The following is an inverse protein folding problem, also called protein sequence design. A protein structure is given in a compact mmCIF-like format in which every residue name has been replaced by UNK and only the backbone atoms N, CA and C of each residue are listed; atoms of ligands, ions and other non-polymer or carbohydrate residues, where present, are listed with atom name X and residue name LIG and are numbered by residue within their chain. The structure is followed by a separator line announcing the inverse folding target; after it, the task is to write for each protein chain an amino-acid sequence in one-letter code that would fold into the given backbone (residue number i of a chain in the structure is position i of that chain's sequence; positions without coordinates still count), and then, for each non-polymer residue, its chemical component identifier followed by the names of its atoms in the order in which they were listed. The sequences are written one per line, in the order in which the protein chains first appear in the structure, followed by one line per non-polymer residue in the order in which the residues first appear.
data_IF_528311043376
#
_entry.id   IF_528311043376
#
_cell.length_a   1.000
_cell.length_b   1.000
_cell.length_c   1.000
_cell.angle_alpha   90.00
_cell.angle_beta   90.00
_cell.angle_gamma   90.00
#
_symmetry.space_group_name_H-M   'P 1'
#
loop_
_entity.id
_entity.type
_entity.pdbx_description
1 polymer ?
#
# COMPACT_ATOMS: atom_id res chain seq x y z
N UNK A 1 38.40 -14.42 8.09
CA UNK A 1 38.68 -13.06 7.31
C UNK A 1 37.78 -12.01 6.95
N UNK A 2 37.49 -11.03 7.65
CA UNK A 2 36.67 -9.68 7.69
C UNK A 2 36.97 -9.15 6.53
N UNK A 3 35.77 -8.92 5.19
CA UNK A 3 36.33 -8.09 3.96
C UNK A 3 34.96 -6.94 4.31
N UNK A 4 35.61 -5.68 4.46
CA UNK A 4 34.91 -4.93 3.90
C UNK A 4 34.45 -4.07 5.36
N UNK A 5 34.94 -2.94 6.34
CA UNK A 5 34.36 -1.89 7.30
C UNK A 5 33.65 -0.81 6.88
N UNK A 6 32.77 -1.35 6.23
CA UNK A 6 31.47 -0.22 5.02
C UNK A 6 30.68 -0.86 4.50
N UNK A 7 30.09 -2.45 4.28
CA UNK A 7 29.03 -3.34 4.04
C UNK A 7 27.84 -2.72 5.61
N UNK A 8 27.84 -1.36 5.50
CA UNK A 8 27.36 -0.52 6.60
C UNK A 8 25.91 -1.04 6.94
N UNK A 9 25.76 -1.67 7.73
CA UNK A 9 24.38 -1.93 8.34
C UNK A 9 23.67 -0.83 8.23
N UNK A 10 24.06 0.28 8.82
CA UNK A 10 23.59 1.53 9.56
C UNK A 10 23.23 2.35 8.58
N UNK A 11 23.78 2.48 7.18
CA UNK A 11 23.49 3.22 6.13
C UNK A 11 22.10 2.84 5.55
N UNK A 12 21.62 1.47 5.98
CA UNK A 12 20.21 1.06 4.74
C UNK A 12 19.31 1.85 6.17
N UNK A 13 19.58 1.61 7.21
CA UNK A 13 18.59 1.76 8.19
C UNK A 13 18.72 3.60 8.20
N UNK A 14 19.41 4.12 8.05
CA UNK A 14 19.25 5.89 7.80
C UNK A 14 18.57 5.63 6.55
N UNK A 15 18.82 5.23 5.81
CA UNK A 15 17.81 5.40 4.48
C UNK A 15 16.49 5.29 4.42
N UNK A 16 16.00 4.07 5.30
CA UNK A 16 14.88 3.70 5.86
C UNK A 16 13.72 5.13 6.62
N UNK A 17 15.05 5.90 7.52
CA UNK A 17 14.27 6.66 8.19
C UNK A 17 14.00 7.89 7.74
N UNK A 18 15.21 7.83 6.81
CA UNK A 18 15.11 9.07 5.79
C UNK A 18 14.06 9.22 5.13
N UNK A 19 13.97 8.11 4.38
CA UNK A 19 12.94 7.80 3.17
C UNK A 19 11.18 8.04 3.76
N UNK A 20 11.15 7.26 5.32
CA UNK A 20 10.50 7.56 5.79
C UNK A 20 9.79 8.74 6.20
N UNK A 21 10.44 9.85 7.34
CA UNK A 21 10.61 11.23 7.33
C UNK A 21 10.40 12.39 5.98
N UNK A 22 10.52 11.78 4.85
CA UNK A 22 9.93 12.31 3.59
C UNK A 22 8.46 11.47 3.48
N UNK A 23 8.73 10.32 3.31
CA UNK A 23 6.97 10.15 3.41
C UNK A 23 6.09 10.50 3.87
N UNK A 24 6.68 10.63 5.56
CA UNK A 24 5.07 11.30 6.34
C UNK A 24 4.76 12.70 6.03
N UNK A 25 5.90 13.16 5.28
CA UNK A 25 5.50 14.76 4.81
C UNK A 25 4.53 14.78 3.21
N UNK A 26 4.24 13.60 2.66
CA UNK A 26 3.72 13.71 1.66
C UNK A 26 2.57 13.06 2.03
N UNK A 27 1.11 13.57 1.81
CA UNK A 27 -0.24 12.89 1.54
C UNK A 27 0.23 11.94 0.53
N UNK A 28 -0.71 10.45 0.64
CA UNK A 28 -0.86 9.69 -0.45
C UNK A 28 -1.98 9.82 -0.76
N UNK A 29 -1.66 10.54 -1.98
CA UNK A 29 -3.50 11.02 -2.23
C UNK A 29 -4.07 10.03 -3.45
N UNK A 30 -3.26 9.73 -4.32
CA UNK A 30 -3.41 8.96 -5.49
C UNK A 30 -3.23 7.24 -5.27
N UNK A 31 -4.00 6.64 -6.15
CA UNK A 31 -3.50 4.94 -6.51
C UNK A 31 -1.74 5.16 -6.84
N UNK A 32 -1.19 6.21 -7.64
CA UNK A 32 -0.05 6.35 -7.99
C UNK A 32 0.70 6.47 -6.86
N UNK A 33 0.54 7.31 -6.14
CA UNK A 33 1.25 7.81 -4.36
C UNK A 33 1.51 6.45 -3.85
N UNK A 34 0.42 5.41 -3.90
CA UNK A 34 0.87 4.33 -3.16
C UNK A 34 1.36 3.65 -3.58
N UNK A 35 1.41 3.57 -4.89
CA UNK A 35 2.31 2.35 -5.80
C UNK A 35 3.94 2.61 -5.86
N UNK A 36 3.98 4.23 -5.81
CA UNK A 36 5.48 4.87 -5.65
C UNK A 36 5.53 4.35 -4.05
N UNK A 37 5.24 4.61 -3.58
CA UNK A 37 5.51 4.39 -1.51
C UNK A 37 5.90 3.03 -1.20
N UNK A 38 4.87 2.22 -2.05
CA UNK A 38 5.68 0.51 -2.10
C UNK A 38 6.09 0.37 -2.34
N UNK A 39 6.56 0.41 -3.93
CA UNK A 39 7.87 0.05 -4.69
C UNK A 39 9.11 0.56 -3.70
N UNK A 40 9.02 1.43 -3.41
CA UNK A 40 10.25 2.44 -2.79
C UNK A 40 10.81 1.91 -1.13
N UNK A 41 9.25 1.92 -0.39
CA UNK A 41 10.00 1.15 1.00
C UNK A 41 10.04 -0.65 0.87
N UNK A 42 9.11 -1.23 -0.19
CA UNK A 42 9.98 -3.00 -0.17
C UNK A 42 11.60 -2.55 -0.74
N UNK A 43 12.06 -2.25 -1.74
CA UNK A 43 13.47 -1.84 -1.94
C UNK A 43 13.86 -1.94 -0.92
N UNK A 44 13.77 -0.86 -0.22
CA UNK A 44 14.76 -0.92 1.30
C UNK A 44 14.70 -1.49 2.58
N UNK A 45 13.46 -2.40 2.61
CA UNK A 45 12.93 -2.97 3.43
C UNK A 45 13.24 -4.15 3.48
N UNK A 46 13.12 -4.80 1.79
CA UNK A 46 13.63 -6.40 1.61
C UNK A 46 15.40 -6.26 1.57
N UNK A 47 16.07 -5.48 1.29
CA UNK A 47 17.04 -5.25 1.70
C UNK A 47 17.69 -4.82 3.08
N UNK A 48 17.17 -4.54 3.86
CA UNK A 48 17.03 -4.68 5.61
C UNK A 48 17.35 -6.17 6.11
N UNK A 49 15.70 -7.19 4.93
CA UNK A 49 15.62 -8.37 5.73
C UNK A 49 16.48 -9.23 4.91
N UNK A 50 17.10 -9.09 3.90
CA UNK A 50 17.95 -9.63 3.66
C UNK A 50 19.22 -9.85 4.19
N UNK A 51 19.82 -8.78 4.50
CA UNK A 51 20.91 -8.64 5.87
C UNK A 51 20.53 -8.65 7.18
N UNK A 52 19.47 -9.23 7.74
CA UNK A 52 19.16 -9.72 9.12
C UNK A 52 19.59 -8.96 9.86
N UNK A 53 18.98 -7.12 9.26
CA UNK A 53 18.83 -5.74 9.99
C UNK A 53 17.18 -5.73 10.61
N UNK A 54 16.17 -6.31 9.83
CA UNK A 54 15.31 -5.62 10.07
C UNK A 54 14.43 -7.15 9.89
N UNK A 55 13.32 -7.29 10.74
CA UNK A 55 12.15 -8.66 10.71
C UNK A 55 11.08 -8.05 9.89
N UNK A 56 10.14 -9.10 9.29
CA UNK A 56 9.04 -9.11 8.31
C UNK A 56 7.94 -7.98 9.71
N UNK A 57 7.87 -8.18 10.88
CA UNK A 57 7.13 -7.63 11.67
C UNK A 57 7.30 -5.97 11.93
N UNK A 58 8.31 -5.89 12.26
CA UNK A 58 9.40 -4.66 12.28
C UNK A 58 9.08 -3.70 10.54
N UNK A 59 9.28 -4.34 9.56
CA UNK A 59 8.83 -3.97 8.27
C UNK A 59 7.82 -3.59 7.95
N UNK A 60 6.46 -4.35 8.84
CA UNK A 60 5.32 -3.94 8.68
C UNK A 60 4.71 -2.89 9.27
N UNK A 61 5.52 -3.17 10.59
CA UNK A 61 5.28 -1.71 11.62
C UNK A 61 5.52 -0.29 11.01
N UNK A 62 6.90 -0.23 10.26
CA UNK A 62 7.72 0.99 9.52
C UNK A 62 6.68 1.08 8.55
N UNK A 63 6.12 0.05 7.59
CA UNK A 63 5.43 0.54 6.72
C UNK A 63 3.82 1.18 6.60
N UNK A 64 3.23 1.23 8.09
CA UNK A 64 2.22 1.82 8.33
C UNK A 64 2.77 3.07 8.63
N UNK A 65 3.22 3.63 9.00
CA UNK A 65 3.94 4.78 9.19
C UNK A 65 3.93 6.27 8.25
N UNK A 66 4.11 5.78 6.94
CA UNK A 66 3.99 6.36 5.54
C UNK A 66 2.48 6.44 5.24
N UNK A 67 1.25 6.01 6.01
CA UNK A 67 -0.23 6.24 5.82
C UNK A 67 -0.67 7.53 6.86
N UNK A 68 -0.88 8.25 6.16
CA UNK A 68 -1.81 9.19 7.02
C UNK A 68 -3.05 8.16 7.88
N UNK A 69 -3.37 9.17 8.85
CA UNK A 69 -4.41 8.09 10.39
C UNK A 69 -5.56 8.12 9.87
N UNK A 70 -5.87 9.04 8.42
CA UNK A 70 -7.14 8.99 8.10
C UNK A 70 -7.28 7.77 6.69
N UNK A 71 -6.33 7.53 6.04
CA UNK A 71 -5.70 6.92 5.38
C UNK A 71 -5.87 5.57 5.90
N UNK A 72 -5.34 5.28 6.89
CA UNK A 72 -5.29 4.09 7.85
C UNK A 72 -6.70 3.96 8.63
N UNK A 73 -7.39 4.48 8.99
CA UNK A 73 -8.77 4.37 9.42
C UNK A 73 -9.90 4.00 8.53
N UNK A 74 -9.49 4.26 7.13
CA UNK A 74 -10.18 3.48 6.19
C UNK A 74 -9.62 2.18 5.47
N UNK A 75 -8.27 2.07 5.70
CA UNK A 75 -7.77 0.46 5.19
C UNK A 75 -8.28 -0.54 6.39
N UNK A 76 -8.39 0.30 7.63
CA UNK A 76 -8.50 -0.99 8.78
C UNK A 76 -10.53 -0.67 8.67
N UNK A 77 -11.19 0.03 7.94
CA UNK A 77 -12.57 -0.28 7.59
C UNK A 77 -12.44 -1.10 6.25
N UNK A 78 -12.09 -0.66 5.62
CA UNK A 78 -11.96 -1.99 4.22
C UNK A 78 -11.37 -3.39 4.84
N UNK A 79 -10.45 -3.72 5.69
CA UNK A 79 -10.53 -4.89 6.21
C UNK A 79 -11.53 -5.53 7.28
N UNK A 80 -12.35 -4.45 7.99
CA UNK A 80 -13.32 -4.73 8.61
C UNK A 80 -14.16 -5.12 7.98
N UNK A 81 -14.46 -4.69 7.12
CA UNK A 81 -15.59 -5.21 5.99
C UNK A 81 -15.75 -6.48 4.86
N UNK A 82 -14.19 -6.95 4.46
CA UNK A 82 -14.14 -7.73 4.37
C UNK A 82 -13.67 -8.82 5.50
N UNK A 83 -13.75 -8.64 6.27
CA UNK A 83 -13.90 -9.62 7.74
C UNK A 83 -15.34 -10.76 7.70
N UNK A 84 -16.30 -9.56 6.95
CA UNK A 84 -17.55 -10.38 6.80
C UNK A 84 -17.76 -11.74 6.44
N UNK A 85 -16.56 -11.97 5.42
CA UNK A 85 -15.93 -13.23 4.64
C UNK A 85 -15.82 -14.18 5.53
N UNK A 86 -15.24 -14.77 6.45
CA UNK A 86 -14.53 -15.74 7.02
C UNK A 86 -12.93 -15.26 7.41
N UNK A 87 -12.44 -14.33 7.94
CA UNK A 87 -11.00 -14.64 8.80
C UNK A 87 -10.95 -14.06 9.84
N UNK A 88 -10.11 -14.68 10.67
CA UNK A 88 -9.30 -14.24 11.81
C UNK A 88 -7.99 -13.45 12.29
N UNK A 89 -8.66 -12.13 12.99
CA UNK A 89 -7.62 -11.58 13.93
C UNK A 89 -6.59 -11.07 13.52
N UNK A 90 -5.84 -11.53 12.07
CA UNK A 90 -4.31 -11.73 11.69
C UNK A 90 -3.97 -10.23 11.56
N UNK A 91 -2.59 -10.09 11.75
CA UNK A 91 -1.95 -8.78 11.62
C UNK A 91 -1.58 -8.58 10.10
N UNK A 92 -2.30 -7.42 9.21
CA UNK A 92 -2.30 -7.93 7.74
C UNK A 92 -0.48 -7.49 7.00
N UNK A 93 -0.26 -8.37 6.29
CA UNK A 93 1.20 -8.53 5.38
C UNK A 93 1.15 -6.94 5.01
N UNK A 94 2.22 -6.90 4.51
CA UNK A 94 2.72 -5.64 3.85
C UNK A 94 1.49 -5.14 2.17
N UNK A 95 1.62 -6.28 1.42
CA UNK A 95 1.23 -6.40 0.11
C UNK A 95 0.04 -6.15 0.74
N UNK A 96 -1.23 -6.75 1.22
CA UNK A 96 -2.05 -6.49 1.77
C UNK A 96 -2.71 -5.24 2.32
N UNK A 97 -2.31 -4.67 3.01
CA UNK A 97 -2.08 -3.11 3.49
C UNK A 97 -2.30 -2.25 2.05
N UNK A 98 -1.10 -2.83 1.22
CA UNK A 98 -1.07 -2.12 0.07
C UNK A 98 -1.92 -2.43 -1.00
N UNK A 99 -2.89 -3.31 -1.10
CA UNK A 99 -4.01 -3.90 -1.60
C UNK A 99 -4.81 -3.26 -1.05
N UNK A 100 -5.22 -3.02 -0.18
CA UNK A 100 -6.55 -2.16 0.85
C UNK A 100 -6.14 -0.98 0.54
N UNK A 101 -4.95 -0.10 0.72
CA UNK A 101 -5.01 1.23 -0.18
C UNK A 101 -5.49 1.41 -0.92
N UNK A 102 -4.91 0.57 -2.36
CA UNK A 102 -5.01 1.31 -3.74
C UNK A 102 -6.74 0.72 -3.48
N UNK A 103 -6.98 -0.45 -3.02
CA UNK A 103 -9.13 -0.55 -3.30
C UNK A 103 -9.64 1.04 -2.53
N UNK A 104 -9.38 1.26 -0.98
CA UNK A 104 -9.82 2.58 -0.88
C UNK A 104 -9.65 3.68 -1.72
N UNK A 105 -8.67 3.86 -2.57
CA UNK A 105 -7.94 5.13 -3.70
C UNK A 105 -8.80 5.44 -4.84
N UNK A 106 -9.02 3.70 -5.30
CA UNK A 106 -10.42 3.67 -6.49
C UNK A 106 -11.69 3.46 -5.67
N UNK A 107 -12.09 3.44 -5.10
CA UNK A 107 -13.58 3.82 -4.58
C UNK A 107 -13.78 5.34 -4.21
N UNK A 108 -12.71 6.23 -3.44
CA UNK A 108 -12.90 6.88 -3.00
C UNK A 108 -12.88 8.12 -4.92
N UNK A 109 -12.14 7.08 -5.62
CA UNK A 109 -11.99 8.07 -7.43
C UNK A 109 -13.28 8.00 -7.72
N UNK A 110 -13.79 6.62 -7.76
CA UNK A 110 -15.40 6.45 -8.35
C UNK A 110 -16.41 7.09 -7.54
N UNK A 111 -16.25 7.69 -6.50
CA UNK A 111 -17.10 8.27 -5.62
C UNK A 111 -17.06 10.39 -6.06
N UNK A 112 -16.03 10.12 -6.41
CA UNK A 112 -15.52 11.54 -6.99
C UNK A 112 -16.31 11.79 -8.80
N UNK A 113 -16.33 10.20 -9.60
CA UNK A 113 -16.30 10.21 -10.96
C UNK A 113 -18.13 10.30 -10.63
N UNK A 114 -18.59 9.81 -9.73
CA UNK A 114 -20.27 8.99 -9.45
C UNK A 114 -20.58 10.96 -9.35
N UNK A 115 -20.08 11.55 -8.63
CA UNK A 115 -20.73 13.07 -8.30
C UNK A 115 -20.70 13.83 -8.95
N UNK A 116 -19.50 13.55 -10.39
CA UNK A 116 -19.62 14.50 -11.30
C UNK A 116 -20.42 14.36 -12.55
N UNK A 117 -20.71 13.01 -12.53
CA UNK A 117 -21.42 12.50 -13.59
C UNK A 117 -22.33 11.56 -13.49
N UNK A 118 -23.84 11.95 -12.77
CA UNK A 118 -24.60 11.44 -12.50
C UNK A 118 -25.58 10.52 -13.03
N UNK A 119 -25.67 11.05 -14.38
CA UNK A 119 -26.39 10.46 -15.28
C UNK A 119 -26.23 9.50 -16.81
N UNK A 120 -24.78 9.08 -16.43
CA UNK A 120 -24.24 8.14 -17.27
C UNK A 120 -24.31 6.57 -17.07
N UNK A 121 -25.12 5.88 -17.81
CA UNK A 121 -25.54 4.81 -17.51
C UNK A 121 -24.48 4.34 -18.16
N UNK A 122 -23.10 4.09 -18.79
CA UNK A 122 -21.86 3.30 -19.35
C UNK A 122 -21.45 2.90 -17.92
N UNK A 123 -21.58 3.53 -16.98
CA UNK A 123 -20.41 3.11 -16.02
C UNK A 123 -20.37 2.02 -15.19
N UNK A 124 -21.53 1.66 -15.04
CA UNK A 124 -22.04 0.18 -14.57
C UNK A 124 -21.65 -1.19 -14.89
N UNK A 125 -20.78 -1.03 -16.13
CA UNK A 125 -20.53 -2.09 -16.62
C UNK A 125 -18.94 -2.86 -16.86
N UNK A 126 -18.16 -1.22 -16.58
CA UNK A 126 -17.13 -1.86 -16.66
C UNK A 126 -16.29 -1.68 -15.24
N UNK A 127 -17.05 -1.01 -13.94
CA UNK A 127 -16.89 -1.02 -12.43
C UNK A 127 -17.15 -2.74 -12.09
N UNK A 128 -18.22 -3.46 -12.07
CA UNK A 128 -18.67 -4.55 -12.03
C UNK A 128 -17.61 -5.53 -12.49
N UNK A 129 -16.40 -5.09 -13.51
CA UNK A 129 -15.74 -6.25 -13.33
C UNK A 129 -14.51 -6.15 -12.27
N UNK A 130 -14.44 -5.21 -11.02
CA UNK A 130 -13.56 -4.87 -10.86
C UNK A 130 -14.20 -5.61 -9.01
N UNK A 131 -15.00 -5.68 -8.70
CA UNK A 131 -15.91 -6.59 -7.43
C UNK A 131 -15.82 -8.31 -8.19
N UNK A 132 -14.66 -9.07 -7.81
CA UNK A 132 -14.74 -10.24 -6.96
C UNK A 132 -13.51 -10.80 -6.75
N UNK A 133 -12.97 -11.65 -6.17
CA UNK A 133 -12.20 -12.12 -5.10
C UNK A 133 -11.48 -13.08 -5.81
N UNK A 134 -9.95 -12.85 -5.44
CA UNK A 134 -8.90 -13.38 -6.00
C UNK A 134 -8.44 -13.20 -7.25
N UNK A 135 -7.20 -12.58 -7.61
CA UNK A 135 -5.97 -13.56 -8.20
C UNK A 135 -5.84 -12.50 -9.90
N UNK A 136 -5.54 -11.44 -9.81
CA UNK A 136 -4.80 -10.59 -10.89
C UNK A 136 -6.01 -10.35 -11.85
N UNK A 137 -5.72 -9.43 -12.54
CA UNK A 137 -4.94 -9.08 -13.56
C UNK A 137 -5.05 -7.46 -13.68
N UNK A 138 -3.68 -6.84 -14.60
CA UNK A 138 -3.64 -5.35 -15.34
C UNK A 138 -4.43 -4.23 -16.29
N UNK A 139 -4.52 -3.28 -16.02
CA UNK A 139 -4.95 -2.43 -16.45
C UNK A 139 -4.21 -2.65 -18.44
N UNK A 140 -5.85 -2.66 -19.22
CA UNK A 140 -5.44 -1.85 -20.59
C UNK A 140 -6.56 -0.70 -21.03
N UNK A 141 -5.99 0.43 -20.94
CA UNK A 141 -6.50 1.98 -21.06
C UNK A 141 -6.93 1.10 -22.96
N UNK A 142 -8.15 1.37 -23.26
CA UNK A 142 -8.68 1.09 -24.49
C UNK A 142 -8.86 2.87 -24.86
N UNK A 143 -8.36 3.67 -25.94
CA UNK A 143 -8.20 4.87 -26.52
C UNK A 143 -9.50 4.79 -27.68
#
# INVERSE_FOLDING_TARGET
MALYPGADGSVYYADLEQFLAKASRKLLTSEVDVGRYHRQFASIANRLIANNQMNEEEARFQYRKGFSVDLMVKIEGYFLASRRTGYNGGVYSRDEIYDAALQVKTEARYEQYRNAFPDDTMLKIEFKARRFPQGRFYAHEVS
#
